data_IF_174726858105
#
_entry.id   IF_174726858105
#
_cell.length_a   1.000
_cell.length_b   1.000
_cell.length_c   1.000
_cell.angle_alpha   90.00
_cell.angle_beta   90.00
_cell.angle_gamma   90.00
#
_symmetry.space_group_name_H-M   'P 1'
#
loop_
_entity.id
_entity.type
_entity.pdbx_description
1 polymer ?
#
# COMPACT_ATOMS: atom_id res chain seq x y z
N UNK A 1 26.08 -2.03 -29.82
CA UNK A 1 26.39 -2.92 -28.29
C UNK A 1 25.42 -3.21 -28.20
N UNK A 2 24.54 -4.33 -28.00
CA UNK A 2 23.65 -4.99 -26.62
C UNK A 2 24.46 -6.20 -26.19
N UNK A 3 24.98 -5.75 -25.08
CA UNK A 3 24.83 -6.43 -24.42
C UNK A 3 24.40 -7.39 -23.81
N UNK A 4 23.36 -8.79 -24.20
CA UNK A 4 22.68 -9.21 -23.50
C UNK A 4 22.99 -9.79 -22.03
N UNK A 5 22.49 -9.07 -20.94
CA UNK A 5 22.63 -9.23 -19.66
C UNK A 5 22.44 -10.91 -19.62
N UNK A 6 23.53 -11.72 -19.21
CA UNK A 6 23.53 -12.80 -18.82
C UNK A 6 22.55 -13.09 -17.48
N UNK A 7 21.61 -13.54 -17.43
CA UNK A 7 20.65 -13.70 -16.69
C UNK A 7 20.98 -13.96 -15.36
N UNK A 8 22.07 -14.59 -15.13
CA UNK A 8 22.86 -14.61 -13.63
C UNK A 8 23.10 -13.48 -13.39
N UNK A 9 23.49 -12.53 -13.73
CA UNK A 9 23.62 -11.12 -13.34
C UNK A 9 22.50 -10.55 -13.05
N UNK A 10 21.56 -10.75 -14.17
CA UNK A 10 20.17 -9.77 -13.53
C UNK A 10 19.75 -9.99 -12.56
N UNK A 11 19.10 -11.14 -11.97
CA UNK A 11 18.53 -11.44 -10.50
C UNK A 11 19.28 -10.60 -9.70
N UNK A 12 20.87 -10.97 -9.68
CA UNK A 12 21.55 -10.53 -8.56
C UNK A 12 21.94 -8.79 -8.13
N UNK A 13 21.90 -8.38 -9.19
CA UNK A 13 21.85 -6.86 -9.55
C UNK A 13 20.09 -6.27 -9.17
N UNK A 14 19.02 -7.34 -9.20
CA UNK A 14 17.98 -6.92 -8.89
C UNK A 14 17.75 -6.83 -7.35
N UNK A 15 18.24 -8.12 -6.96
CA UNK A 15 18.49 -8.36 -5.44
C UNK A 15 19.22 -7.43 -4.78
N UNK A 16 20.15 -6.59 -5.52
CA UNK A 16 20.93 -5.87 -4.49
C UNK A 16 20.59 -4.47 -4.63
N UNK A 17 19.62 -4.40 -5.36
CA UNK A 17 18.87 -2.74 -5.98
C UNK A 17 17.55 -3.00 -4.65
N UNK A 18 17.13 -3.94 -4.48
CA UNK A 18 15.92 -3.87 -3.54
C UNK A 18 16.43 -4.24 -2.06
N UNK A 19 17.82 -4.49 -1.92
CA UNK A 19 17.81 -5.21 -0.38
C UNK A 19 18.88 -3.59 0.09
N UNK A 20 18.95 -2.58 -0.98
CA UNK A 20 19.60 -1.48 -0.68
C UNK A 20 18.38 -0.57 -0.73
N UNK A 21 17.22 -0.89 -1.51
CA UNK A 21 16.17 0.24 -0.83
C UNK A 21 15.27 -0.21 -0.04
N UNK A 22 15.60 -1.54 0.76
CA UNK A 22 14.75 -1.57 2.01
C UNK A 22 15.95 -1.15 2.89
N UNK A 23 16.61 -1.55 2.93
CA UNK A 23 17.95 -0.62 4.11
C UNK A 23 18.06 0.53 4.06
N UNK A 24 17.80 1.44 3.03
CA UNK A 24 17.15 3.11 2.92
C UNK A 24 16.16 3.35 3.60
N UNK A 25 15.47 2.32 3.20
CA UNK A 25 13.61 2.24 3.77
C UNK A 25 13.66 2.02 5.69
N UNK A 26 15.03 1.67 5.96
CA UNK A 26 14.72 1.09 7.36
C UNK A 26 15.75 1.83 8.08
N UNK A 27 17.10 2.77 7.03
CA UNK A 27 18.00 3.39 8.52
C UNK A 27 17.23 5.16 8.38
N UNK A 28 18.19 5.94 9.38
CA UNK A 28 17.98 6.86 9.18
C UNK A 28 18.25 8.00 8.15
N UNK A 29 17.64 9.01 8.00
CA UNK A 29 18.03 9.70 6.92
C UNK A 29 19.74 9.93 7.15
N UNK A 30 20.13 10.17 8.52
CA UNK A 30 21.04 11.33 8.27
C UNK A 30 22.24 9.90 7.83
N UNK A 31 22.27 8.47 7.58
CA UNK A 31 22.48 7.33 7.43
C UNK A 31 22.74 6.98 6.10
N UNK A 32 21.43 6.92 5.44
CA UNK A 32 20.87 7.38 4.13
C UNK A 32 21.95 7.80 3.66
N UNK A 33 22.73 7.47 2.74
CA UNK A 33 23.49 7.78 1.15
C UNK A 33 22.43 8.62 0.71
N UNK A 34 23.51 9.25 0.22
CA UNK A 34 22.59 11.21 -0.70
C UNK A 34 21.46 9.69 -1.94
N UNK A 35 21.24 8.35 -1.85
CA UNK A 35 20.48 7.71 -2.69
C UNK A 35 19.23 7.58 -2.41
N UNK A 36 18.16 8.03 -2.81
CA UNK A 36 16.73 8.07 -2.89
C UNK A 36 16.44 6.67 -2.75
N UNK A 37 15.51 6.02 -2.08
CA UNK A 37 14.52 4.60 -2.40
C UNK A 37 14.16 4.70 -3.52
N UNK A 38 13.42 6.01 -3.66
CA UNK A 38 12.98 6.04 -5.34
C UNK A 38 13.76 6.07 -6.43
N UNK A 39 15.04 6.47 -6.36
CA UNK A 39 15.92 6.03 -7.28
C UNK A 39 16.54 4.50 -7.41
N UNK A 40 16.74 3.63 -6.54
CA UNK A 40 16.89 2.63 -6.60
C UNK A 40 15.27 1.82 -6.71
N UNK A 41 14.21 1.98 -6.89
CA UNK A 41 13.26 1.36 -7.45
C UNK A 41 13.11 2.14 -9.18
N UNK A 42 13.21 3.27 -9.19
CA UNK A 42 13.43 3.58 -10.30
C UNK A 42 14.40 2.78 -11.55
N UNK A 43 15.54 2.56 -11.14
CA UNK A 43 16.96 1.65 -11.71
C UNK A 43 15.95 0.03 -11.52
N UNK A 44 15.83 -0.41 -10.64
CA UNK A 44 15.16 -1.48 -11.05
C UNK A 44 14.04 -1.76 -11.78
N UNK A 45 13.19 -0.65 -11.95
CA UNK A 45 12.00 -0.85 -13.36
C UNK A 45 12.77 -0.59 -14.54
N UNK A 46 13.65 0.02 -14.47
CA UNK A 46 14.27 -0.03 -15.97
C UNK A 46 15.08 -1.26 -16.28
N UNK A 47 15.86 -1.79 -15.40
CA UNK A 47 15.96 -3.01 -15.53
C UNK A 47 15.28 -4.57 -15.68
N UNK A 48 13.80 -4.07 -15.08
CA UNK A 48 12.63 -4.90 -15.07
C UNK A 48 11.98 -4.73 -16.75
N UNK A 49 12.56 -3.20 -17.12
CA UNK A 49 11.73 -3.09 -18.63
C UNK A 49 12.61 -3.30 -19.35
N UNK A 50 13.81 -3.22 -19.49
CA UNK A 50 14.80 -3.76 -20.40
C UNK A 50 14.83 -5.23 -20.56
N UNK A 51 14.73 -5.79 -19.47
CA UNK A 51 14.36 -7.85 -19.39
C UNK A 51 13.08 -7.85 -19.87
N UNK A 52 12.22 -7.43 -19.64
CA UNK A 52 10.20 -7.80 -20.14
C UNK A 52 10.56 -7.34 -21.67
N UNK A 53 11.62 -6.80 -22.64
CA UNK A 53 11.72 -6.86 -24.31
C UNK A 53 11.96 -7.66 -24.83
N UNK A 54 12.50 -9.10 -24.28
CA UNK A 54 13.13 -9.87 -24.66
C UNK A 54 13.28 -11.47 -24.33
N UNK A 55 12.68 -11.75 -23.28
CA UNK A 55 12.75 -13.26 -22.84
C UNK A 55 11.60 -13.36 -21.60
N UNK A 56 10.43 -14.42 -22.37
CA UNK A 56 10.00 -15.15 -20.60
C UNK A 56 10.73 -15.58 -19.53
N UNK A 57 10.62 -14.83 -18.48
CA UNK A 57 11.38 -15.13 -17.43
C UNK A 57 11.23 -16.40 -16.99
N UNK A 58 12.05 -17.61 -16.92
CA UNK A 58 11.80 -18.90 -16.66
C UNK A 58 12.70 -19.23 -15.33
N UNK A 59 13.47 -18.28 -14.62
CA UNK A 59 14.02 -18.75 -13.21
C UNK A 59 12.89 -18.13 -12.25
N UNK A 60 12.38 -19.19 -11.07
CA UNK A 60 11.85 -18.66 -10.03
C UNK A 60 12.29 -17.49 -9.13
N UNK A 61 13.40 -17.39 -9.30
CA UNK A 61 14.18 -16.13 -8.37
C UNK A 61 14.19 -14.94 -9.14
N UNK A 62 14.53 -15.14 -10.42
CA UNK A 62 14.09 -13.83 -11.02
C UNK A 62 12.90 -13.59 -11.18
N UNK A 63 11.88 -14.03 -11.34
CA UNK A 63 10.29 -14.00 -11.31
C UNK A 63 10.11 -13.10 -9.51
N UNK A 64 10.53 -13.91 -9.04
CA UNK A 64 9.92 -12.93 -7.21
C UNK A 64 10.57 -11.84 -7.11
N UNK A 65 12.12 -11.45 -7.80
CA UNK A 65 12.11 -10.14 -7.36
C UNK A 65 11.70 -9.38 -8.64
N UNK A 66 11.45 -9.91 -9.41
CA UNK A 66 10.75 -9.00 -10.85
C UNK A 66 9.33 -8.14 -10.22
N UNK A 67 8.63 -9.25 -9.89
CA UNK A 67 7.45 -8.95 -8.84
C UNK A 67 7.39 -7.37 -7.95
N UNK A 68 8.26 -8.17 -7.15
CA UNK A 68 8.51 -7.23 -6.04
C UNK A 68 8.94 -5.64 -6.32
N UNK A 69 9.68 -5.54 -7.47
CA UNK A 69 9.87 -4.29 -8.21
C UNK A 69 8.83 -3.70 -8.57
N UNK A 70 8.32 -4.24 -9.46
CA UNK A 70 6.64 -4.05 -9.87
C UNK A 70 5.66 -3.50 -9.12
N UNK A 71 5.57 -4.54 -7.93
CA UNK A 71 4.74 -3.93 -6.96
C UNK A 71 5.43 -2.71 -5.79
N UNK A 72 6.47 -2.61 -6.00
CA UNK A 72 6.96 -1.04 -5.06
C UNK A 72 6.76 -0.24 -6.22
N UNK A 73 7.06 -0.40 -7.81
CA UNK A 73 6.10 0.93 -8.57
C UNK A 73 4.93 0.94 -8.56
N UNK A 74 3.93 -0.15 -8.15
CA UNK A 74 2.59 0.09 -8.15
C UNK A 74 2.28 0.72 -6.97
N UNK A 75 3.03 0.56 -5.85
CA UNK A 75 2.76 0.98 -4.19
C UNK A 75 2.85 2.56 -4.58
N UNK A 76 4.46 3.07 -4.87
CA UNK A 76 4.89 4.67 -5.44
C UNK A 76 3.63 5.25 -6.32
N UNK A 77 3.21 4.31 -7.18
CA UNK A 77 1.91 5.04 -8.09
C UNK A 77 0.24 4.81 -7.33
N UNK A 78 0.30 4.11 -6.45
CA UNK A 78 -0.73 4.50 -5.82
C UNK A 78 -0.33 5.81 -4.56
N UNK A 79 0.70 6.09 -3.76
CA UNK A 79 0.96 6.80 -2.81
C UNK A 79 1.34 8.28 -3.06
N UNK A 80 2.16 8.18 -4.31
CA UNK A 80 2.87 9.35 -4.76
C UNK A 80 1.70 9.56 -6.02
N UNK A 81 0.72 8.99 -6.79
CA UNK A 81 0.32 8.93 -7.94
C UNK A 81 0.81 10.09 -9.41
N UNK A 82 2.01 9.69 -9.00
CA UNK A 82 2.75 9.94 -10.36
C UNK A 82 2.34 8.71 -11.38
N UNK A 83 3.27 8.78 -12.95
CA UNK A 83 2.58 7.85 -13.45
C UNK A 83 3.69 6.53 -13.25
N UNK A 84 3.58 5.45 -13.73
CA UNK A 84 3.88 3.99 -13.74
C UNK A 84 4.94 3.97 -14.93
N UNK A 85 6.31 3.54 -14.37
CA UNK A 85 6.99 3.74 -15.50
C UNK A 85 7.04 2.36 -16.34
N UNK A 86 6.29 1.38 -16.29
CA UNK A 86 5.84 0.17 -16.81
C UNK A 86 4.78 -0.26 -17.00
N UNK A 87 4.24 -0.16 -18.17
CA UNK A 87 3.04 -1.14 -18.53
C UNK A 87 2.61 -2.05 -18.02
N UNK A 88 1.38 -2.90 -17.88
CA UNK A 88 1.01 -3.55 -17.45
C UNK A 88 1.13 -4.99 -18.75
N UNK A 89 1.33 -4.70 -19.99
CA UNK A 89 1.42 -5.65 -21.17
C UNK A 89 3.24 -5.60 -21.40
N UNK A 90 3.90 -4.81 -20.90
CA UNK A 90 5.51 -4.80 -20.57
C UNK A 90 5.78 -6.10 -19.81
N UNK A 91 4.82 -6.29 -18.86
CA UNK A 91 4.87 -7.41 -17.52
C UNK A 91 4.07 -8.93 -17.92
N UNK A 92 2.90 -8.54 -18.71
CA UNK A 92 2.32 -10.30 -18.83
C UNK A 92 3.07 -11.09 -19.17
N UNK A 93 4.25 -11.06 -19.71
CA UNK A 93 5.06 -12.01 -19.91
C UNK A 93 6.00 -12.84 -18.32
N UNK A 94 5.57 -11.95 -17.96
CA UNK A 94 6.25 -12.37 -16.53
C UNK A 94 5.84 -13.55 -15.71
N UNK A 95 5.42 -14.72 -16.81
CA UNK A 95 4.76 -16.05 -15.74
C UNK A 95 3.81 -15.95 -14.53
N UNK A 96 3.22 -14.73 -14.75
CA UNK A 96 2.42 -14.37 -13.57
C UNK A 96 0.92 -15.45 -13.46
N UNK A 97 0.50 -16.08 -14.42
CA UNK A 97 -0.19 -17.22 -14.44
C UNK A 97 -0.38 -18.80 -13.37
N UNK A 98 1.07 -17.88 -12.68
CA UNK A 98 1.16 -19.80 -11.63
C UNK A 98 0.29 -19.04 -10.41
N UNK A 99 0.30 -18.21 -10.47
CA UNK A 99 -1.20 -17.78 -8.95
C UNK A 99 -2.66 -16.99 -9.50
N UNK A 100 -2.93 -17.40 -10.39
CA UNK A 100 -4.29 -16.52 -11.15
C UNK A 100 -4.86 -15.40 -10.04
N UNK A 101 -5.19 -15.89 -8.81
CA UNK A 101 -5.87 -15.02 -7.89
C UNK A 101 -4.89 -13.68 -7.28
N UNK A 102 -3.82 -14.06 -7.52
CA UNK A 102 -2.55 -13.26 -7.33
C UNK A 102 -2.01 -12.08 -8.44
N UNK A 103 -2.53 -12.98 -9.76
CA UNK A 103 -1.93 -11.89 -11.07
C UNK A 103 -3.50 -10.97 -11.04
N UNK A 104 -4.72 -11.25 -10.70
CA UNK A 104 -5.93 -10.44 -10.82
C UNK A 104 -5.82 -9.20 -10.06
N UNK A 105 -5.66 -9.70 -8.75
CA UNK A 105 -4.94 -8.84 -7.65
C UNK A 105 -3.94 -7.53 -7.86
N UNK A 106 -2.60 -8.36 -8.49
CA UNK A 106 -1.89 -7.16 -9.02
C UNK A 106 -2.40 -6.57 -10.27
N UNK A 107 -3.49 -6.36 -11.07
CA UNK A 107 -3.94 -6.12 -12.19
C UNK A 107 -4.72 -5.21 -11.38
N UNK A 108 -5.76 -5.46 -10.53
CA UNK A 108 -6.67 -4.50 -9.96
C UNK A 108 -5.71 -3.18 -9.57
N UNK A 109 -4.78 -3.58 -8.74
CA UNK A 109 -4.14 -2.75 -8.33
C UNK A 109 -2.91 -1.76 -8.82
N UNK A 110 -2.84 -2.22 -9.82
CA UNK A 110 -2.24 -1.96 -11.32
C UNK A 110 -3.68 -0.74 -11.58
N UNK A 111 -4.71 -0.91 -11.99
CA UNK A 111 -5.55 -0.20 -12.45
C UNK A 111 -5.77 0.46 -11.80
N UNK A 112 -5.49 0.66 -10.61
CA UNK A 112 -6.26 1.87 -9.47
C UNK A 112 -4.99 2.66 -9.21
N UNK A 113 -3.65 2.33 -9.30
CA UNK A 113 -2.76 3.54 -9.33
C UNK A 113 -2.67 4.13 -10.49
N UNK A 114 -3.16 3.71 -12.14
CA UNK A 114 -3.41 4.26 -12.92
C UNK A 114 -4.36 5.16 -13.07
N UNK A 115 -5.17 5.13 -12.46
CA UNK A 115 -6.60 5.95 -12.26
C UNK A 115 -6.09 6.83 -11.31
N UNK A 116 -5.14 7.05 -9.58
CA UNK A 116 -4.74 7.61 -9.01
C UNK A 116 -3.96 8.63 -9.85
N UNK A 117 -3.23 8.23 -10.91
CA UNK A 117 -2.64 9.43 -11.52
C UNK A 117 -3.73 10.16 -12.72
N UNK A 118 -4.64 9.58 -13.08
CA UNK A 118 -5.68 10.36 -14.32
C UNK A 118 -6.22 11.36 -13.49
N UNK A 119 -6.81 10.95 -11.58
CA UNK A 119 -7.71 11.74 -10.78
C UNK A 119 -6.96 12.55 -10.01
N UNK A 120 -5.27 12.56 -10.13
CA UNK A 120 -4.51 13.88 -9.30
C UNK A 120 -4.33 14.66 -10.56
N UNK A 121 -4.61 14.25 -12.21
CA UNK A 121 -4.33 15.41 -12.81
C UNK A 121 -5.40 16.16 -12.94
N UNK A 122 -6.51 15.66 -13.12
CA UNK A 122 -7.85 16.32 -13.09
C UNK A 122 -8.25 17.14 -11.83
N UNK A 123 -7.95 16.74 -11.03
CA UNK A 123 -7.60 17.41 -9.42
C UNK A 123 -7.12 18.56 -9.33
N UNK A 124 -6.01 18.40 -10.21
CA UNK A 124 -4.70 19.99 -10.29
C UNK A 124 -5.04 20.78 -11.57
N UNK A 125 -5.63 20.29 -12.37
CA UNK A 125 -6.21 21.18 -13.41
C UNK A 125 -7.69 21.61 -13.34
N UNK A 126 -8.18 21.15 -12.44
CA UNK A 126 -9.79 21.55 -12.20
C UNK A 126 -9.89 23.29 -12.24
N UNK A 127 -10.53 23.53 -13.15
CA UNK A 127 -10.83 25.17 -13.51
C UNK A 127 -12.48 25.11 -13.72
N UNK A 128 -12.98 24.50 -14.00
CA UNK A 128 -14.39 24.77 -15.08
C UNK A 128 -15.60 23.53 -15.35
N UNK A 129 -16.41 23.67 -15.36
CA UNK A 129 -17.32 22.92 -15.58
C UNK A 129 -17.18 21.74 -16.43
N UNK A 130 -16.59 21.88 -17.40
CA UNK A 130 -15.94 20.61 -18.28
C UNK A 130 -15.21 19.67 -17.61
N UNK A 131 -14.66 19.90 -16.63
CA UNK A 131 -13.49 19.52 -15.65
C UNK A 131 -14.56 18.46 -14.81
N UNK A 132 -15.88 18.66 -14.80
CA UNK A 132 -17.14 17.91 -13.74
C UNK A 132 -17.18 16.61 -14.23
N UNK A 133 -17.31 16.84 -15.54
CA UNK A 133 -17.83 15.45 -16.39
C UNK A 133 -16.50 14.67 -16.09
N UNK A 134 -15.12 14.79 -16.27
CA UNK A 134 -14.00 13.67 -16.44
C UNK A 134 -14.21 13.37 -15.06
N UNK A 135 -14.44 14.56 -14.05
CA UNK A 135 -14.40 13.87 -12.47
C UNK A 135 -15.03 12.45 -12.17
N UNK A 136 -16.56 12.98 -12.70
CA UNK A 136 -17.83 11.94 -12.60
C UNK A 136 -16.95 10.64 -13.63
N UNK A 137 -16.93 10.45 -14.42
CA UNK A 137 -16.13 9.56 -14.98
C UNK A 137 -14.96 8.66 -14.45
N UNK A 138 -14.41 9.45 -13.97
CA UNK A 138 -13.35 9.06 -13.36
C UNK A 138 -13.85 8.60 -11.86
N UNK A 139 -14.38 9.07 -10.81
CA UNK A 139 -15.18 8.58 -10.00
C UNK A 139 -15.81 7.17 -10.39
N UNK A 140 -16.94 7.18 -11.36
CA UNK A 140 -17.31 5.82 -11.68
C UNK A 140 -16.42 4.62 -11.95
N UNK A 141 -15.33 5.00 -12.61
CA UNK A 141 -14.40 3.94 -12.51
C UNK A 141 -13.66 3.29 -11.77
N UNK A 142 -13.74 4.20 -10.49
CA UNK A 142 -13.20 4.20 -9.06
C UNK A 142 -14.33 3.34 -8.55
N UNK A 143 -15.51 3.54 -8.72
CA UNK A 143 -16.56 2.73 -7.99
C UNK A 143 -16.53 1.37 -8.81
N UNK A 144 -16.41 1.06 -9.95
CA UNK A 144 -16.27 0.22 -10.68
C UNK A 144 -14.95 -1.14 -10.15
N UNK A 145 -13.67 -0.02 -9.89
CA UNK A 145 -12.97 -1.08 -9.37
C UNK A 145 -12.65 -1.40 -8.05
N UNK A 146 -13.58 -0.67 -7.32
CA UNK A 146 -13.48 -0.94 -5.69
C UNK A 146 -14.66 -2.27 -5.74
N UNK A 147 -15.47 -2.66 -7.14
CA UNK A 147 -16.30 -3.49 -6.87
C UNK A 147 -15.52 -4.98 -7.50
N UNK A 148 -14.80 -4.49 -8.22
CA UNK A 148 -14.04 -5.75 -8.82
C UNK A 148 -12.81 -6.21 -7.73
N UNK A 149 -12.19 -5.28 -7.00
CA UNK A 149 -11.66 -5.62 -5.52
C UNK A 149 -12.51 -6.53 -5.04
N UNK A 150 -13.54 -5.76 -4.13
CA UNK A 150 -14.63 -6.78 -3.35
C UNK A 150 -14.58 -8.24 -4.41
N UNK A 151 -15.16 -8.15 -5.20
CA UNK A 151 -15.58 -9.23 -5.84
C UNK A 151 -14.39 -10.64 -6.06
N UNK A 152 -13.21 -10.10 -6.51
CA UNK A 152 -11.84 -10.69 -6.48
C UNK A 152 -11.45 -11.54 -5.24
N UNK A 153 -12.03 -10.68 -3.41
CA UNK A 153 -11.73 -11.01 -2.30
C UNK A 153 -13.00 -12.39 -2.40
N UNK A 154 -13.90 -12.53 -2.93
CA UNK A 154 -14.46 -13.53 -3.18
C UNK A 154 -14.35 -14.66 -3.94
N UNK A 155 -13.13 -14.60 -4.50
CA UNK A 155 -13.01 -15.56 -5.16
C UNK A 155 -11.36 -16.43 -4.20
N UNK A 156 -11.13 -15.57 -3.47
CA UNK A 156 -9.97 -16.35 -2.95
C UNK A 156 -9.84 -18.16 -2.43
N UNK A 157 -8.88 -18.99 -2.58
CA UNK A 157 -8.96 -20.05 -1.73
C UNK A 157 -8.56 -20.23 -0.11
N UNK A 158 -9.10 -21.03 0.25
CA UNK A 158 -8.97 -20.91 2.23
C UNK A 158 -7.23 -20.85 2.22
N UNK A 159 -6.91 -20.97 2.02
CA UNK A 159 -5.41 -20.98 1.82
C UNK A 159 -4.97 -19.53 1.58
N UNK A 160 -5.32 -18.54 1.14
CA UNK A 160 -5.09 -17.13 0.99
C UNK A 160 -5.87 -16.34 1.76
N UNK A 161 -7.14 -16.62 2.66
CA UNK A 161 -7.92 -16.30 3.60
C UNK A 161 -7.13 -15.78 4.59
N UNK A 162 -7.87 -14.89 5.66
CA UNK A 162 -7.18 -14.79 7.00
C UNK A 162 -8.38 -14.83 8.07
N UNK A 163 -7.89 -15.59 9.13
CA UNK A 163 -8.79 -16.00 10.58
C UNK A 163 -8.53 -14.16 11.28
N UNK A 164 -9.91 -14.37 11.87
CA UNK A 164 -9.81 -13.16 12.67
C UNK A 164 -10.22 -13.80 14.18
N UNK A 165 -9.64 -13.27 14.89
CA UNK A 165 -9.40 -13.26 16.72
C UNK A 165 -9.95 -12.29 17.41
N UNK A 166 -10.18 -11.64 18.59
CA UNK A 166 -10.11 -11.09 19.86
C UNK A 166 -8.64 -11.07 20.23
N UNK A 167 -8.25 -9.75 20.26
CA UNK A 167 -7.29 -9.21 21.00
C UNK A 167 -7.16 -9.51 22.35
N UNK A 168 -6.95 -10.50 23.27
CA UNK A 168 -6.79 -10.70 24.60
C UNK A 168 -5.73 -9.94 25.36
N UNK A 169 -6.03 -8.40 25.66
CA UNK A 169 -4.44 -7.80 26.22
C UNK A 169 -4.06 -8.34 27.56
N UNK A 170 -4.46 -8.85 28.43
CA UNK A 170 -3.96 -9.98 29.72
C UNK A 170 -3.17 -11.13 28.93
N UNK A 171 -3.02 -11.27 28.01
CA UNK A 171 -2.36 -12.34 26.95
C UNK A 171 -0.94 -11.88 26.39
N UNK A 172 -1.37 -10.54 25.94
CA UNK A 172 -0.45 -9.87 25.21
C UNK A 172 1.45 -9.52 25.69
N UNK A 173 2.46 -9.86 25.53
CA UNK A 173 3.52 -9.14 26.00
C UNK A 173 3.26 -7.76 26.40
N UNK A 174 4.10 -7.54 27.49
CA UNK A 174 5.00 -6.21 28.25
C UNK A 174 4.71 -5.14 26.66
N UNK A 175 5.99 -5.71 25.90
CA UNK A 175 6.36 -4.55 24.95
C UNK A 175 5.48 -4.35 24.02
N UNK A 176 4.08 -5.00 23.71
CA UNK A 176 3.31 -4.35 23.02
C UNK A 176 2.18 -3.91 23.73
N UNK A 177 2.62 -3.33 24.85
CA UNK A 177 1.13 -2.37 25.85
C UNK A 177 1.46 -0.79 25.32
N UNK A 178 2.50 -0.66 24.61
CA UNK A 178 2.38 0.93 23.93
C UNK A 178 1.37 1.07 23.01
N UNK A 179 1.06 0.00 22.35
CA UNK A 179 0.21 -0.11 21.01
C UNK A 179 -1.31 -0.53 21.64
N UNK A 180 -1.78 -1.21 23.29
CA UNK A 180 -2.74 -2.09 23.34
C UNK A 180 -3.07 -0.99 24.43
N UNK A 181 -2.55 -0.19 25.10
CA UNK A 181 -2.98 0.78 26.05
C UNK A 181 -3.29 2.17 25.44
N UNK A 182 -3.42 2.06 24.25
CA UNK A 182 -3.77 3.32 23.56
C UNK A 182 -5.86 3.67 23.91
N UNK A 183 -6.23 4.71 23.80
CA UNK A 183 -7.61 5.10 24.15
C UNK A 183 -8.41 4.32 22.86
N UNK A 184 -8.11 4.34 21.58
CA UNK A 184 -8.62 3.32 20.70
C UNK A 184 -6.90 2.46 20.34
N UNK A 185 -7.76 1.60 20.19
CA UNK A 185 -6.71 0.39 19.91
C UNK A 185 -7.50 -0.75 18.51
N UNK A 186 -7.07 -1.33 17.85
CA UNK A 186 -7.46 -2.01 17.41
C UNK A 186 -8.05 -3.55 18.60
N UNK A 187 -9.06 -3.69 17.66
CA UNK A 187 -9.81 -4.79 18.63
C UNK A 187 -9.96 -6.51 18.36
N UNK A 188 -9.42 -6.22 16.54
CA UNK A 188 -9.30 -7.92 16.21
C UNK A 188 -8.07 -8.23 15.72
N UNK A 189 -7.48 -9.58 15.67
CA UNK A 189 -5.94 -9.89 15.11
C UNK A 189 -6.57 -11.00 14.32
N UNK A 190 -5.95 -10.46 12.74
CA UNK A 190 -5.67 -11.22 11.75
C UNK A 190 -4.67 -12.43 12.02
N UNK A 191 -5.05 -13.96 11.28
CA UNK A 191 -4.21 -14.64 11.04
C UNK A 191 -3.89 -15.28 9.95
N UNK A 192 -2.94 -15.20 9.29
CA UNK A 192 -2.68 -15.47 8.07
C UNK A 192 -1.43 -16.61 7.56
N UNK A 193 -1.88 -17.31 6.48
CA UNK A 193 -0.99 -18.57 6.12
C UNK A 193 0.37 -18.04 6.16
N UNK A 194 0.48 -17.05 5.71
CA UNK A 194 1.84 -16.40 5.16
C UNK A 194 2.28 -15.25 4.79
N UNK A 195 2.96 -14.46 4.98
CA UNK A 195 3.23 -13.25 4.86
C UNK A 195 2.79 -13.04 3.68
N UNK A 196 2.93 -13.54 2.43
CA UNK A 196 2.19 -12.98 1.53
C UNK A 196 1.13 -12.74 1.16
N UNK A 197 0.41 -13.50 2.16
CA UNK A 197 -0.76 -13.47 2.07
C UNK A 197 -1.66 -12.54 2.57
N UNK A 198 -0.37 -12.16 3.91
CA UNK A 198 -1.06 -10.39 5.02
C UNK A 198 -0.47 -9.72 3.97
N UNK A 199 0.07 -9.63 2.88
CA UNK A 199 0.71 -8.40 2.09
C UNK A 199 0.00 -7.86 0.96
N UNK A 200 -0.45 -9.29 0.28
CA UNK A 200 -1.70 -9.06 -0.55
C UNK A 200 -3.25 -8.84 0.35
N UNK A 201 -3.51 -8.89 1.58
CA UNK A 201 -4.75 -8.36 2.02
C UNK A 201 -4.70 -6.98 2.54
N UNK A 202 -3.10 -6.47 2.74
CA UNK A 202 -2.73 -5.04 3.22
C UNK A 202 -2.82 -4.02 2.07
N UNK A 203 -2.45 -4.45 0.79
CA UNK A 203 -2.48 -3.68 -0.62
C UNK A 203 -3.90 -3.82 -1.03
N UNK A 204 -5.30 -4.79 -0.43
CA UNK A 204 -6.39 -4.67 -1.23
C UNK A 204 -7.02 -3.96 -0.01
N UNK A 205 -6.63 -3.38 1.27
CA UNK A 205 -7.63 -2.35 2.17
C UNK A 205 -6.55 -1.18 1.46
N UNK A 206 -5.12 -1.35 1.32
CA UNK A 206 -4.96 -0.02 1.39
C UNK A 206 -5.30 0.97 0.09
N UNK A 207 -5.47 0.07 -1.26
CA UNK A 207 -6.25 0.75 -2.32
C UNK A 207 -7.38 0.82 -2.09
N UNK A 208 -8.40 0.26 -1.50
CA UNK A 208 -10.16 0.22 -0.94
C UNK A 208 -9.86 1.61 -0.23
N UNK A 209 -9.05 1.93 0.40
CA UNK A 209 -9.11 2.80 1.44
C UNK A 209 -8.89 4.35 0.46
N UNK A 210 -7.88 4.48 -0.35
CA UNK A 210 -7.47 6.02 -1.37
C UNK A 210 -8.73 5.64 -2.21
N UNK A 211 -9.34 4.92 -2.78
CA UNK A 211 -9.98 5.30 -3.65
C UNK A 211 -11.01 5.51 -2.91
N UNK A 212 -11.69 5.19 -2.01
CA UNK A 212 -12.80 5.72 -0.65
C UNK A 212 -12.69 6.98 -0.62
N UNK A 213 -11.29 7.08 -0.37
CA UNK A 213 -11.11 8.59 -0.01
C UNK A 213 -10.86 9.87 -1.06
N UNK A 214 -10.55 9.22 -2.42
CA UNK A 214 -10.55 9.25 -3.40
C UNK A 214 -11.93 10.28 -3.96
N UNK A 215 -12.84 9.38 -3.71
CA UNK A 215 -14.32 9.64 -3.79
C UNK A 215 -15.20 10.24 -2.75
N UNK A 216 -14.75 10.23 -1.59
CA UNK A 216 -15.28 11.34 -0.64
C UNK A 216 -15.57 12.72 -0.94
N UNK A 217 -13.80 12.99 -0.98
CA UNK A 217 -13.68 14.30 -1.49
C UNK A 217 -14.40 14.55 -2.86
N UNK A 218 -14.34 13.72 -4.05
CA UNK A 218 -15.10 14.63 -5.29
C UNK A 218 -16.37 14.34 -5.02
N UNK A 219 -16.85 13.63 -4.62
CA UNK A 219 -18.29 13.93 -3.87
C UNK A 219 -18.54 15.39 -3.45
N UNK A 220 -17.57 16.07 -2.73
CA UNK A 220 -18.14 16.89 -1.86
C UNK A 220 -17.54 18.56 -3.30
N UNK A 221 -17.08 18.31 -4.29
CA UNK A 221 -17.26 18.40 -5.22
C UNK A 221 -17.92 18.32 -6.36
N UNK A 222 -18.69 17.57 -6.45
CA UNK A 222 -19.73 17.41 -7.26
C UNK A 222 -20.99 17.28 -6.57
N UNK A 223 -21.70 17.26 -5.66
CA UNK A 223 -22.51 18.27 -4.93
C UNK A 223 -22.46 19.75 -4.69
N UNK A 224 -21.49 20.46 -4.68
CA UNK A 224 -21.50 21.89 -4.93
C UNK A 224 -21.74 22.08 -6.39
N UNK A 225 -21.36 21.66 -7.63
CA UNK A 225 -21.42 21.59 -8.71
C UNK A 225 -23.45 21.35 -9.06
N UNK A 226 -23.90 22.11 -10.19
CA UNK A 226 -24.88 22.15 -10.84
C UNK A 226 -24.95 21.29 -11.87
N UNK A 227 -24.25 20.38 -12.52
CA UNK A 227 -24.19 19.43 -13.29
C UNK A 227 -24.88 18.07 -13.25
N UNK A 228 -25.83 17.86 -13.81
CA UNK A 228 -26.06 16.59 -14.37
C UNK A 228 -25.30 15.39 -14.96
N UNK A 229 -25.24 13.73 -14.93
CA UNK A 229 -25.84 13.21 -13.94
C UNK A 229 -24.42 13.57 -12.40
N UNK A 230 -25.01 13.72 -11.06
CA UNK A 230 -23.68 13.40 -10.40
C UNK A 230 -24.30 11.73 -10.27
N UNK A 231 -22.82 11.18 -9.75
CA UNK A 231 -22.81 9.72 -9.70
C UNK A 231 -23.14 9.61 -8.32
N UNK A 232 -24.40 9.16 -8.08
CA UNK A 232 -25.05 8.97 -6.44
C UNK A 232 -23.85 8.20 -5.75
N UNK A 233 -22.95 8.93 -5.13
CA UNK A 233 -22.39 8.49 -3.80
C UNK A 233 -22.83 8.50 -3.29
N UNK A 234 -23.18 7.28 -2.13
CA UNK A 234 -23.89 7.25 -0.95
C UNK A 234 -22.81 7.90 -0.04
N UNK A 235 -22.65 8.81 0.60
CA UNK A 235 -21.83 9.42 1.47
C UNK A 235 -21.63 8.44 2.52
N UNK A 236 -22.26 7.92 3.24
CA UNK A 236 -22.55 7.34 4.49
C UNK A 236 -21.65 5.93 4.34
N UNK A 237 -21.89 5.06 2.78
CA UNK A 237 -21.84 3.53 2.94
C UNK A 237 -20.36 4.05 2.69
N UNK A 238 -19.74 4.97 1.95
CA UNK A 238 -18.33 5.44 1.53
C UNK A 238 -17.55 5.62 2.76
N UNK A 239 -17.72 6.77 3.78
CA UNK A 239 -17.43 6.90 4.81
C UNK A 239 -17.36 5.41 5.65
N UNK A 240 -18.61 4.98 5.94
CA UNK A 240 -18.72 3.55 6.53
C UNK A 240 -17.15 2.13 6.15
N UNK A 241 -17.23 2.34 4.67
CA UNK A 241 -16.45 1.50 3.73
C UNK A 241 -14.62 2.23 4.29
N UNK A 242 -15.02 3.14 4.32
CA UNK A 242 -13.41 3.77 4.63
C UNK A 242 -12.70 3.45 5.69
N UNK A 243 -13.50 3.52 6.60
CA UNK A 243 -12.96 3.56 8.11
C UNK A 243 -13.14 1.95 8.68
N UNK A 244 -13.95 1.19 7.89
CA UNK A 244 -13.81 -0.43 8.06
C UNK A 244 -12.08 -0.90 7.38
N UNK A 245 -11.74 -0.29 6.45
CA UNK A 245 -10.21 -0.45 5.65
C UNK A 245 -9.62 -0.13 6.38
N UNK A 246 -9.26 1.21 7.16
CA UNK A 246 -8.32 1.96 7.76
C UNK A 246 -8.52 1.32 9.11
N UNK A 247 -9.45 0.56 9.73
CA UNK A 247 -9.17 -0.49 11.35
C UNK A 247 -8.67 -1.64 10.86
N UNK A 248 -9.31 -2.56 9.19
CA UNK A 248 -8.12 -3.64 9.33
C UNK A 248 -7.07 -3.35 8.55
N UNK A 249 -6.68 -2.48 8.12
CA UNK A 249 -5.05 -1.80 7.91
C UNK A 249 -4.35 -2.22 9.49
N UNK A 250 -4.70 -1.50 10.43
CA UNK A 250 -4.44 -1.29 11.84
C UNK A 250 -4.71 -2.09 12.67
N UNK A 251 -5.54 -3.58 12.39
CA UNK A 251 -5.50 -4.82 12.90
C UNK A 251 -4.59 -5.63 12.49
N UNK A 252 -4.11 -5.46 10.97
CA UNK A 252 -3.06 -6.36 10.19
C UNK A 252 -1.90 -5.87 10.72
N UNK A 253 -1.92 -4.09 10.90
CA UNK A 253 -0.61 -3.58 11.59
C UNK A 253 0.17 -4.94 13.11
N UNK A 254 -0.61 -4.71 14.10
CA UNK A 254 -1.06 -5.24 14.96
C UNK A 254 -0.61 -6.73 15.17
N UNK A 255 -1.15 -7.40 14.39
CA UNK A 255 -1.43 -8.82 13.82
C UNK A 255 0.46 -9.51 13.38
N UNK A 256 0.95 -8.25 12.85
CA UNK A 256 2.18 -8.54 12.43
C UNK A 256 3.21 -8.94 13.63
N UNK A 257 2.87 -8.16 14.73
CA UNK A 257 4.11 -8.19 15.89
C UNK A 257 3.11 -9.36 16.60
N UNK A 258 2.21 -9.57 16.78
CA UNK A 258 1.60 -10.33 18.14
C UNK A 258 2.09 -12.21 17.74
N UNK A 259 1.74 -12.09 16.17
CA UNK A 259 1.71 -13.60 15.43
C UNK A 259 3.34 -14.40 15.58
N UNK A 260 4.80 -12.86 15.78
CA UNK A 260 6.01 -13.06 15.62
C UNK A 260 6.01 -13.69 17.25
N UNK A 261 5.83 -13.88 18.05
CA UNK A 261 5.33 -14.09 19.56
C UNK A 261 5.24 -15.47 19.71
N UNK A 262 4.46 -16.02 19.19
CA UNK A 262 4.21 -17.48 18.60
C UNK A 262 5.03 -18.38 18.46
N UNK A 263 5.83 -17.91 17.63
CA UNK A 263 7.07 -19.21 16.97
C UNK A 263 7.82 -19.13 17.73
N UNK A 264 8.25 -20.71 17.93
CA UNK A 264 9.57 -21.03 18.74
C UNK A 264 10.97 -20.24 18.45
N UNK A 265 11.75 -19.75 18.87
CA UNK A 265 13.22 -19.18 18.66
C UNK A 265 13.79 -20.20 17.73
N UNK A 266 14.11 -21.64 17.52
CA UNK A 266 14.50 -22.34 16.75
C UNK A 266 14.32 -22.38 15.57
N UNK A 267 12.88 -21.87 15.12
CA UNK A 267 12.31 -21.70 13.46
C UNK A 267 12.17 -20.25 13.19
N UNK A 268 13.37 -19.78 13.13
CA UNK A 268 13.43 -18.04 12.42
C UNK A 268 13.48 -18.84 10.90
N UNK A 269 12.41 -18.27 10.23
CA UNK A 269 12.78 -18.04 8.88
C UNK A 269 12.75 -16.55 8.39
N UNK A 270 13.46 -16.07 7.65
CA UNK A 270 13.24 -14.70 7.45
C UNK A 270 12.28 -13.99 7.53
N UNK A 271 10.91 -14.30 6.79
CA UNK A 271 9.67 -13.86 7.29
C UNK A 271 9.56 -13.48 8.49
N UNK A 272 10.19 -14.16 9.69
CA UNK A 272 9.93 -13.75 10.94
C UNK A 272 11.00 -12.85 11.67
N UNK A 273 12.14 -12.58 10.58
CA UNK A 273 12.74 -11.65 11.20
C UNK A 273 11.68 -10.19 11.66
N UNK A 274 12.76 -9.43 12.95
CA UNK A 274 11.19 -8.45 12.91
C UNK A 274 11.62 -7.22 12.10
N UNK A 275 12.68 -6.76 11.47
CA UNK A 275 13.12 -5.76 10.75
C UNK A 275 12.23 -5.38 9.47
N UNK A 276 12.19 -7.44 9.06
CA UNK A 276 11.39 -7.66 7.63
C UNK A 276 9.64 -6.91 8.20
N UNK A 277 9.25 -7.88 9.23
CA UNK A 277 8.09 -7.48 9.26
C UNK A 277 7.55 -6.14 9.80
N UNK A 278 8.48 -5.03 10.36
CA UNK A 278 8.40 -3.74 10.44
C UNK A 278 8.95 -2.73 9.10
N UNK A 279 9.46 -3.03 7.67
CA UNK A 279 9.54 -2.62 6.83
C UNK A 279 8.11 -3.47 6.01
N UNK A 280 7.69 -4.52 5.96
CA UNK A 280 6.12 -4.29 5.27
C UNK A 280 5.18 -4.01 6.28
N UNK A 281 5.36 -3.34 7.72
CA UNK A 281 4.37 -2.73 8.57
C UNK A 281 4.38 -1.19 7.64
N UNK A 282 5.38 -0.50 7.66
CA UNK A 282 5.53 0.66 7.02
C UNK A 282 5.17 1.00 5.93
N UNK A 283 4.85 -0.03 4.85
CA UNK A 283 4.23 -0.04 3.61
C UNK A 283 2.72 1.21 3.61
N UNK A 284 2.39 0.55 4.66
CA UNK A 284 0.48 1.05 4.75
C UNK A 284 -0.09 1.94 6.08
N UNK A 285 1.59 1.94 6.99
CA UNK A 285 1.36 3.34 7.79
C UNK A 285 1.14 4.88 6.68
N UNK A 286 2.24 5.49 5.78
CA UNK A 286 2.04 6.19 5.25
C UNK A 286 -0.09 6.31 4.50
N UNK A 287 -0.49 5.40 4.08
CA UNK A 287 -1.78 5.85 3.57
C UNK A 287 -2.64 5.91 4.75
N UNK A 288 -2.61 5.26 6.39
CA UNK A 288 -3.27 5.40 7.48
C UNK A 288 -2.62 7.00 7.43
N UNK A 289 -2.39 7.16 7.88
CA UNK A 289 -1.63 8.72 8.21
C UNK A 289 -2.68 9.66 7.50
N UNK A 290 -2.11 10.02 6.04
CA UNK A 290 -3.01 11.06 5.41
C UNK A 290 -4.27 10.51 5.50
N UNK A 291 -4.97 9.67 5.26
CA UNK A 291 -6.33 8.82 5.36
C UNK A 291 -6.95 9.54 6.47
N UNK A 292 -6.44 9.44 7.64
CA UNK A 292 -7.09 10.38 9.02
C UNK A 292 -6.29 11.62 9.24
N UNK A 293 -6.27 12.23 8.25
CA UNK A 293 -5.28 13.51 8.68
C UNK A 293 -6.09 14.58 7.54
N UNK A 294 -7.21 13.56 6.57
CA UNK A 294 -7.60 14.38 5.27
C UNK A 294 -9.07 14.20 5.52
N UNK A 295 -9.82 13.00 6.00
CA UNK A 295 -10.97 12.74 6.19
C UNK A 295 -12.08 13.56 7.81
N UNK A 296 -12.89 13.68 7.48
CA UNK A 296 -13.87 14.44 8.68
C UNK A 296 -15.18 13.80 8.16
N UNK A 297 -15.18 13.03 9.02
CA UNK A 297 -16.30 11.77 9.61
C UNK A 297 -16.96 11.71 10.96
N UNK A 298 -18.07 12.32 10.72
CA UNK A 298 -19.09 13.09 12.22
C UNK A 298 -19.69 11.73 12.55
N UNK A 299 -18.93 11.59 14.15
CA UNK A 299 -19.35 10.92 14.98
C UNK A 299 -18.58 9.45 15.13
N UNK A 300 -17.21 9.59 14.33
CA UNK A 300 -16.00 8.45 14.05
C UNK A 300 -15.15 8.82 15.07
N UNK A 301 -14.33 8.52 15.66
CA UNK A 301 -13.32 8.97 16.66
C UNK A 301 -11.49 9.03 16.02
N UNK A 302 -11.65 9.30 15.12
CA UNK A 302 -10.25 9.61 14.20
C UNK A 302 -8.92 10.17 14.99
N UNK A 303 -9.52 10.77 15.74
CA UNK A 303 -8.29 11.99 16.93
C UNK A 303 -7.39 10.68 17.45
N UNK A 304 -8.21 9.75 17.89
CA UNK A 304 -7.45 8.25 19.09
C UNK A 304 -7.22 7.49 17.97
N UNK A 305 -7.16 7.18 16.26
CA UNK A 305 -6.97 6.46 15.33
C UNK A 305 -5.62 6.86 14.93
N UNK A 306 -5.76 8.26 14.93
CA UNK A 306 -4.13 9.00 14.53
C UNK A 306 -2.81 8.35 15.42
N UNK A 307 -3.66 8.97 16.95
CA UNK A 307 -2.68 8.86 17.66
C UNK A 307 -2.37 7.34 18.04
N UNK A 308 -2.93 6.22 17.58
CA UNK A 308 -2.80 4.84 17.75
C UNK A 308 -2.18 4.47 15.90
N UNK A 309 -1.93 5.25 15.41
CA UNK A 309 -1.24 5.27 13.89
C UNK A 309 0.57 6.12 14.07
N UNK A 310 0.02 6.71 15.45
CA UNK A 310 1.42 7.31 15.55
C UNK A 310 2.27 6.75 16.76
N UNK A 311 1.57 6.02 17.37
CA UNK A 311 2.33 4.93 18.40
C UNK A 311 3.15 4.03 17.77
N UNK A 312 2.17 3.33 16.51
CA UNK A 312 2.85 2.36 15.88
C UNK A 312 3.93 2.77 15.29
N UNK A 313 3.97 4.12 14.32
CA UNK A 313 5.11 4.07 13.94
C UNK A 313 6.71 4.91 14.76
N UNK A 314 5.94 5.27 16.27
CA UNK A 314 7.06 5.40 17.32
C UNK A 314 7.68 4.02 17.88
N UNK A 315 6.77 2.88 17.96
CA UNK A 315 7.02 1.58 18.41
C UNK A 315 8.13 0.91 17.66
N UNK A 316 7.76 0.89 16.13
CA UNK A 316 8.83 0.53 14.99
C UNK A 316 10.17 1.07 15.33
N UNK A 317 10.30 2.70 15.52
CA UNK A 317 11.44 2.57 15.34
C UNK A 317 12.29 2.76 17.21
N UNK A 318 11.15 2.80 17.92
CA UNK A 318 11.80 2.51 19.94
C UNK A 318 12.37 0.87 19.74
N UNK A 319 11.41 -0.15 19.07
CA UNK A 319 11.59 -1.57 19.63
C UNK A 319 12.13 -2.04 18.28
N UNK A 320 12.20 -1.44 17.34
CA UNK A 320 12.53 -2.66 16.11
C UNK A 320 13.93 -1.66 14.87
N UNK A 321 14.29 -0.52 16.09
CA UNK A 321 15.44 0.38 14.81
C UNK A 321 14.90 1.03 13.43
N UNK A 322 13.79 0.91 13.28
CA UNK A 322 13.11 1.70 12.27
C UNK A 322 12.81 2.84 12.18
N UNK A 323 13.83 3.72 11.70
CA UNK A 323 14.55 5.23 12.10
C UNK A 323 12.80 5.94 11.16
N UNK A 324 12.69 5.28 9.72
CA UNK A 324 11.77 6.12 9.07
C UNK A 324 10.04 5.91 9.76
N UNK A 325 10.16 5.25 10.48
CA UNK A 325 9.16 5.12 11.37
C UNK A 325 8.42 6.23 12.00
N UNK A 326 9.31 7.26 12.43
CA UNK A 326 8.79 8.69 12.90
C UNK A 326 8.74 9.57 11.60
N UNK A 327 9.17 9.52 10.63
CA UNK A 327 8.60 10.00 9.38
C UNK A 327 7.40 10.13 8.61
N UNK A 328 6.38 10.84 9.26
CA UNK A 328 5.59 11.12 8.42
C UNK A 328 6.36 12.30 7.51
N UNK A 329 6.10 11.92 6.18
CA UNK A 329 6.72 12.42 5.23
C UNK A 329 5.77 13.52 5.02
N UNK A 330 5.96 14.86 5.15
CA UNK A 330 5.40 15.64 5.37
C UNK A 330 4.69 15.77 4.48
N UNK A 331 2.86 16.37 4.72
CA UNK A 331 1.97 16.30 3.88
C UNK A 331 2.28 17.70 2.41
N UNK A 332 2.26 17.52 1.53
CA UNK A 332 2.65 18.59 0.18
C UNK A 332 2.11 19.45 0.49
N UNK A 333 2.41 20.79 -0.03
CA UNK A 333 1.97 21.87 -0.06
C UNK A 333 0.70 21.95 -0.67
N UNK A 334 0.33 20.94 -1.37
CA UNK A 334 -0.93 20.91 -2.19
C UNK A 334 -1.88 19.92 -0.98
N UNK A 335 -1.70 19.61 -0.14
CA UNK A 335 -2.02 18.77 1.03
C UNK A 335 -4.02 18.56 0.85
N UNK A 336 -4.54 19.37 0.23
CA UNK A 336 -5.78 19.64 -0.04
C UNK A 336 -6.60 18.93 -1.21
N UNK A 337 -5.74 17.64 -1.78
CA UNK A 337 -6.05 16.50 -3.28
C UNK A 337 -5.82 15.73 -2.49
N UNK A 338 -6.93 14.09 -1.90
CA UNK A 338 -6.80 13.18 -1.34
C UNK A 338 -5.89 12.11 -1.68
N UNK A 339 -5.67 12.41 -3.11
CA UNK A 339 -5.04 10.93 -3.98
C UNK A 339 -3.76 10.90 -3.70
N UNK A 340 -2.98 11.47 -3.07
CA UNK A 340 -1.61 11.63 -2.74
C UNK A 340 -0.89 12.69 -1.78
N UNK A 341 0.04 12.28 -1.37
CA UNK A 341 0.50 13.64 -0.36
C UNK A 341 2.35 12.78 0.19
N UNK A 342 3.09 12.86 -0.88
CA UNK A 342 4.29 12.35 -0.55
C UNK A 342 5.26 13.02 -1.75
N UNK A 343 5.76 14.35 -1.30
CA UNK A 343 6.84 14.95 -2.10
C UNK A 343 8.33 14.01 -1.23
N UNK A 344 9.00 13.35 -2.04
CA UNK A 344 10.44 13.13 -1.54
C UNK A 344 11.38 14.58 -1.79
N UNK A 345 11.91 14.98 -0.78
CA UNK A 345 12.71 15.94 -0.57
C UNK A 345 13.98 15.65 -0.70
#
# INVERSE_FOLDING_TARGET
>A
MHGVIDSSHYYEVMNSIMLLSIYEGLVDESIALEGSWVSHISGGCTLLDLRGQGSIISSPAEYEISILIFMQMIHIGLVTGQGLSISWESVKELCLPRLPYFYTHTHLIYQSACLCMEWRTALLSYKADQDITQLSAIASQALSLDKQLEEWAKTLPPSANYAIGSVLIDTQLEWLRPLLNAPWRPVNLHTYSSLSSQILWRFYWMVRTILNQALLFTNGILEQSKVTPNPILSQAETESKLISFTDSLCESCLSTFVNIVKQDPQYYRAEAIPSVLGYVTLQVLPTLGLCLEQVNITGIDLSSRREWVARMGHFLRAHLGIAKGVTAIPPSLNSSIPIQIWEFS
#
